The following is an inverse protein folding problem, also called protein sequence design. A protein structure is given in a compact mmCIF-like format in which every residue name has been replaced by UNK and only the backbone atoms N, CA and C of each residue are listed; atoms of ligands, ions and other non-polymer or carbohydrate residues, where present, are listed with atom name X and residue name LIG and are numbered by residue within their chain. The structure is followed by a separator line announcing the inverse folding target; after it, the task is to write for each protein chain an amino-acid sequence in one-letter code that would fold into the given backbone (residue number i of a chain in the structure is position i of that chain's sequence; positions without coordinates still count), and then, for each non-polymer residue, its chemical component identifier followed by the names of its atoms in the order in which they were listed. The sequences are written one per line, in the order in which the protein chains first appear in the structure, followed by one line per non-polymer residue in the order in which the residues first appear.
data_IF_076837739874
#
_entry.id   IF_076837739874
#
_cell.length_a   1.000
_cell.length_b   1.000
_cell.length_c   1.000
_cell.angle_alpha   90.00
_cell.angle_beta   90.00
_cell.angle_gamma   90.00
#
_symmetry.space_group_name_H-M   'P 1'
#
loop_
_entity.id
_entity.type
_entity.pdbx_description
1 polymer ?
#
# COMPACT_ATOMS: atom_id res chain seq x y z
N UNK A 1 -24.03 -3.80 6.59
CA UNK A 1 -24.93 -3.22 5.96
C UNK A 1 -25.22 -1.76 5.39
N UNK A 2 -25.49 -1.02 6.35
CA UNK A 2 -25.42 0.17 6.10
C UNK A 2 -24.25 1.22 4.97
N UNK A 3 -22.91 1.02 5.46
CA UNK A 3 -22.04 1.52 4.63
C UNK A 3 -21.77 0.38 3.22
N UNK A 4 -22.18 -0.78 3.20
CA UNK A 4 -21.71 -1.28 1.97
C UNK A 4 -23.03 -0.89 0.74
N UNK A 5 -24.19 -0.85 1.40
CA UNK A 5 -25.09 -0.45 0.48
C UNK A 5 -24.82 1.38 -0.03
N UNK A 6 -23.99 2.45 0.73
CA UNK A 6 -24.13 3.16 0.57
C UNK A 6 -22.88 3.40 -0.51
N UNK A 7 -22.20 2.43 -0.42
CA UNK A 7 -20.79 2.24 -1.41
C UNK A 7 -21.27 2.01 -2.95
N UNK A 8 -22.36 0.65 -2.57
CA UNK A 8 -22.86 0.13 -4.10
C UNK A 8 -23.65 1.57 -4.89
N UNK A 9 -24.35 2.20 -4.18
CA UNK A 9 -25.31 3.27 -4.80
C UNK A 9 -24.44 4.16 -5.68
N UNK A 10 -23.06 4.49 -4.77
CA UNK A 10 -22.30 5.34 -5.48
C UNK A 10 -21.26 4.88 -6.17
N UNK A 11 -21.16 3.59 -6.62
CA UNK A 11 -20.71 2.98 -7.91
C UNK A 11 -21.08 3.14 -8.78
N UNK A 12 -22.68 2.37 -8.64
CA UNK A 12 -23.19 2.51 -9.29
C UNK A 12 -24.21 3.87 -10.32
N UNK A 13 -24.07 5.12 -9.24
CA UNK A 13 -23.98 6.72 -9.58
C UNK A 13 -22.66 6.55 -10.62
N UNK A 14 -21.38 6.99 -10.48
CA UNK A 14 -20.43 6.80 -10.68
C UNK A 14 -20.15 6.34 -12.19
N UNK A 15 -20.44 4.96 -12.29
CA UNK A 15 -20.53 4.18 -13.74
C UNK A 15 -21.48 4.56 -14.53
N UNK A 16 -22.89 5.33 -13.69
CA UNK A 16 -24.22 5.55 -14.71
C UNK A 16 -23.98 7.14 -15.25
N UNK A 17 -22.61 7.62 -15.40
CA UNK A 17 -22.53 9.03 -15.46
C UNK A 17 -20.62 8.47 -16.75
N UNK A 18 -20.72 7.59 -16.40
CA UNK A 18 -19.46 7.53 -17.50
C UNK A 18 -18.50 6.83 -16.70
N UNK A 19 -17.68 6.73 -15.29
CA UNK A 19 -16.48 6.52 -14.68
C UNK A 19 -16.26 5.25 -14.92
N UNK A 20 -15.25 4.86 -15.42
CA UNK A 20 -14.78 3.19 -16.06
C UNK A 20 -14.05 2.96 -15.18
N UNK A 21 -12.90 4.21 -13.99
CA UNK A 21 -11.87 3.36 -13.69
C UNK A 21 -12.57 3.69 -12.14
N UNK A 22 -12.79 2.73 -10.95
CA UNK A 22 -13.12 2.93 -9.76
C UNK A 22 -12.64 1.97 -8.84
N UNK A 23 -11.69 3.12 -7.97
CA UNK A 23 -11.53 1.86 -7.00
C UNK A 23 -12.42 1.88 -5.64
N UNK A 24 -12.19 0.79 -5.21
CA UNK A 24 -12.83 0.64 -3.30
C UNK A 24 -11.75 0.21 -2.40
N UNK A 25 -11.78 1.14 -1.29
CA UNK A 25 -10.88 0.79 -0.21
C UNK A 25 -11.81 -0.78 0.32
N UNK A 26 -11.08 -1.60 0.95
CA UNK A 26 -11.60 -2.69 2.29
C UNK A 26 -10.39 -2.19 3.17
N UNK A 27 -11.12 -2.22 4.75
CA UNK A 27 -10.32 -2.45 5.84
C UNK A 27 -10.34 -3.56 6.37
N UNK A 28 -9.32 -4.14 6.69
CA UNK A 28 -8.99 -5.43 7.44
C UNK A 28 -8.92 -5.09 9.20
N UNK A 29 -9.18 -6.39 9.65
CA UNK A 29 -8.32 -6.10 11.23
C UNK A 29 -9.89 -5.71 11.62
N UNK A 30 -11.08 -5.53 11.41
CA UNK A 30 -12.29 -4.89 12.33
C UNK A 30 -12.83 -5.24 13.17
N UNK A 31 -12.96 -4.92 14.33
CA UNK A 31 -13.93 -5.58 15.22
C UNK A 31 -15.17 -6.91 15.31
N UNK A 32 -14.56 -7.89 15.29
CA UNK A 32 -15.70 -9.42 14.97
C UNK A 32 -15.52 -9.28 13.42
N UNK A 33 -14.32 -9.07 12.49
CA UNK A 33 -14.63 -9.42 11.30
C UNK A 33 -14.02 -10.95 11.08
N UNK A 34 -14.98 -11.57 10.40
CA UNK A 34 -13.84 -13.31 10.35
C UNK A 34 -13.91 -12.96 8.24
N UNK A 35 -13.00 -14.60 8.48
CA UNK A 35 -13.06 -14.73 6.68
C UNK A 35 -14.42 -14.55 5.70
N UNK A 36 -15.50 -15.07 6.43
CA UNK A 36 -16.89 -15.14 5.59
C UNK A 36 -17.07 -13.81 5.39
N UNK A 37 -17.02 -12.89 6.47
CA UNK A 37 -17.87 -11.36 6.44
C UNK A 37 -16.86 -10.77 5.32
N UNK A 38 -15.25 -10.81 5.57
CA UNK A 38 -14.52 -10.27 4.19
C UNK A 38 -14.54 -11.20 3.18
N UNK A 39 -14.89 -12.56 3.05
CA UNK A 39 -15.25 -13.03 1.30
C UNK A 39 -16.62 -12.22 0.93
N UNK A 40 -17.46 -11.81 1.78
CA UNK A 40 -18.97 -11.42 1.37
C UNK A 40 -18.74 -10.22 0.63
N UNK A 41 -17.87 -9.31 1.39
CA UNK A 41 -17.48 -7.87 1.21
C UNK A 41 -17.04 -7.74 0.02
N UNK A 42 -15.99 -8.85 -0.10
CA UNK A 42 -15.18 -8.63 -1.44
C UNK A 42 -15.92 -9.13 -2.59
N UNK A 43 -16.43 -9.97 -2.56
CA UNK A 43 -17.71 -10.65 -3.62
C UNK A 43 -18.60 -9.46 -4.31
N UNK A 44 -19.00 -9.14 -3.02
CA UNK A 44 -20.32 -7.82 -3.39
C UNK A 44 -19.26 -6.51 -4.31
N UNK A 45 -18.43 -6.01 -3.65
CA UNK A 45 -18.17 -4.91 -4.23
C UNK A 45 -17.18 -5.54 -5.89
N UNK A 46 -16.60 -6.68 -5.75
CA UNK A 46 -15.98 -7.18 -7.07
C UNK A 46 -17.18 -7.36 -8.22
N UNK A 47 -18.62 -7.38 -7.86
CA UNK A 47 -19.83 -7.97 -8.65
C UNK A 47 -20.07 -6.23 -9.06
N UNK A 48 -19.79 -5.35 -8.56
CA UNK A 48 -19.95 -3.84 -9.00
C UNK A 48 -19.06 -3.52 -10.66
N UNK A 49 -18.16 -4.66 -10.96
CA UNK A 49 -17.15 -4.58 -11.70
C UNK A 49 -15.99 -3.35 -11.75
N UNK A 50 -15.67 -3.04 -10.39
CA UNK A 50 -14.35 -1.96 -10.11
C UNK A 50 -13.64 -2.36 -10.85
N UNK A 51 -12.33 -1.69 -10.73
CA UNK A 51 -11.27 -1.98 -11.38
C UNK A 51 -10.11 -2.23 -10.57
N UNK A 52 -10.38 -1.94 -9.07
CA UNK A 52 -9.17 -1.05 -8.44
C UNK A 52 -9.71 -1.66 -6.94
N UNK A 53 -9.04 -2.10 -5.87
CA UNK A 53 -9.26 -2.38 -4.49
C UNK A 53 -7.77 -2.01 -3.95
N UNK A 54 -8.08 -1.22 -2.49
CA UNK A 54 -7.09 -0.74 -1.48
C UNK A 54 -7.62 -1.19 -0.37
N UNK A 55 -6.55 -2.15 -0.03
CA UNK A 55 -7.07 -2.89 1.43
C UNK A 55 -5.53 -2.27 2.15
N UNK A 56 -5.95 -1.90 3.62
CA UNK A 56 -5.46 -1.78 4.81
C UNK A 56 -6.04 -2.19 6.12
N UNK A 57 -4.78 -2.45 6.61
CA UNK A 57 -4.82 -3.12 7.86
C UNK A 57 -5.57 -2.06 8.72
N UNK A 58 -6.53 -2.24 9.50
CA UNK A 58 -6.64 -1.02 10.70
C UNK A 58 -5.52 -0.91 11.38
N UNK A 59 -4.91 -0.21 11.85
CA UNK A 59 -4.07 0.56 13.01
C UNK A 59 -5.09 1.96 13.55
N UNK A 60 -4.81 1.64 14.90
CA UNK A 60 -5.22 2.65 15.93
C UNK A 60 -4.19 3.50 16.11
N UNK A 61 -5.01 5.03 15.65
CA UNK A 61 -3.72 6.26 15.55
C UNK A 61 -4.16 6.61 17.11
N UNK A 62 -3.40 7.61 17.53
CA UNK A 62 -3.54 8.43 18.84
C UNK A 62 -4.42 9.70 18.42
N UNK A 63 -5.36 9.94 19.28
CA UNK A 63 -6.38 11.29 19.23
C UNK A 63 -7.45 11.15 18.50
N UNK A 64 -7.55 9.84 17.71
CA UNK A 64 -8.77 9.36 17.16
C UNK A 64 -10.28 9.05 18.08
N UNK A 65 -11.08 9.00 17.75
CA UNK A 65 -11.94 8.22 17.85
C UNK A 65 -12.03 6.90 18.79
N UNK A 66 -11.33 5.66 17.59
CA UNK A 66 -11.10 5.05 17.65
C UNK A 66 -9.89 4.37 18.72
N UNK A 67 -9.44 5.20 19.16
CA UNK A 67 -8.47 4.95 20.17
C UNK A 67 -9.24 4.99 21.74
N UNK A 68 -9.78 4.13 21.76
CA UNK A 68 -10.43 3.64 23.11
C UNK A 68 -9.79 2.66 23.70
N UNK A 69 -10.24 1.84 25.35
CA UNK A 69 -10.14 1.13 25.10
C UNK A 69 -10.92 -0.25 25.17
N UNK A 70 -12.17 0.24 24.82
CA UNK A 70 -13.32 -0.83 24.89
C UNK A 70 -13.24 -1.27 23.26
N UNK A 71 -12.75 -0.14 22.09
CA UNK A 71 -12.47 -0.76 20.97
C UNK A 71 -11.01 -1.14 20.52
N UNK A 72 -10.49 -1.24 21.06
CA UNK A 72 -8.87 -2.03 21.35
C UNK A 72 -8.76 -3.56 21.48
N UNK A 73 -9.64 -3.54 22.91
CA UNK A 73 -9.51 -4.61 23.07
C UNK A 73 -10.78 -5.53 22.16
N UNK A 74 -11.65 -5.08 21.58
CA UNK A 74 -12.76 -5.53 20.43
C UNK A 74 -11.89 -6.10 19.52
N UNK A 75 -10.65 -5.52 19.36
CA UNK A 75 -9.94 -6.15 17.84
C UNK A 75 -9.38 -7.36 18.00
N UNK A 76 -9.21 -8.02 17.01
CA UNK A 76 -8.12 -9.50 16.52
C UNK A 76 -7.03 -9.28 17.09
N UNK A 77 -6.23 -10.49 17.03
CA UNK A 77 -5.28 -10.22 17.25
C UNK A 77 -4.39 -10.42 15.90
N UNK A 78 -3.33 -10.36 16.15
CA UNK A 78 -2.04 -10.46 14.59
C UNK A 78 -2.42 -11.65 14.23
N UNK A 79 -2.41 -12.73 14.52
CA UNK A 79 -2.53 -14.02 13.67
C UNK A 79 -4.21 -14.15 13.10
N UNK A 80 -4.89 -13.42 13.61
CA UNK A 80 -5.93 -13.90 12.94
C UNK A 80 -6.29 -12.50 11.94
N UNK A 81 -5.72 -11.17 11.95
CA UNK A 81 -4.73 -9.96 11.11
C UNK A 81 -4.51 -10.48 9.95
N UNK A 82 -3.37 -11.46 9.97
CA UNK A 82 -2.70 -12.17 8.99
C UNK A 82 -3.10 -13.33 8.28
N UNK A 83 -4.23 -14.14 8.86
CA UNK A 83 -5.09 -14.47 8.42
C UNK A 83 -5.82 -14.11 7.58
N UNK A 84 -6.62 -13.01 7.60
CA UNK A 84 -7.78 -12.16 7.09
C UNK A 84 -6.77 -11.66 5.83
N UNK A 85 -6.00 -10.95 6.39
CA UNK A 85 -4.66 -10.57 4.73
C UNK A 85 -4.10 -11.39 3.86
N UNK A 86 -3.92 -12.70 4.40
CA UNK A 86 -3.42 -13.45 3.22
C UNK A 86 -4.72 -14.39 2.76
N UNK A 87 -5.80 -14.71 2.94
CA UNK A 87 -7.29 -14.84 2.46
C UNK A 87 -7.56 -13.80 1.68
N UNK A 88 -7.56 -12.92 1.97
CA UNK A 88 -8.16 -11.39 1.31
C UNK A 88 -7.30 -11.58 -0.25
N UNK A 89 -5.79 -11.51 0.14
CA UNK A 89 -4.89 -11.85 -1.31
C UNK A 89 -5.10 -12.52 -2.34
N UNK A 90 -5.35 -13.85 -1.51
CA UNK A 90 -5.73 -15.23 -2.60
C UNK A 90 -7.26 -14.79 -3.43
N UNK A 91 -8.16 -14.28 -2.24
CA UNK A 91 -9.54 -14.02 -2.81
C UNK A 91 -9.58 -13.08 -4.28
N UNK A 92 -8.51 -12.05 -3.73
CA UNK A 92 -8.88 -11.20 -4.87
C UNK A 92 -8.45 -11.73 -6.41
N UNK A 93 -7.37 -12.60 -6.57
CA UNK A 93 -6.24 -12.82 -6.94
C UNK A 93 -7.08 -13.87 -8.49
N UNK A 94 -7.72 -14.57 -7.17
CA UNK A 94 -8.68 -15.56 -8.00
C UNK A 94 -10.25 -14.32 -8.66
N UNK A 95 -10.51 -13.70 -8.44
CA UNK A 95 -11.32 -13.00 -8.97
C UNK A 95 -10.95 -12.06 -9.91
N UNK A 96 -9.43 -11.95 -10.16
CA UNK A 96 -8.83 -11.55 -11.70
C UNK A 96 -8.14 -10.09 -10.76
N UNK A 97 -8.47 -9.39 -9.72
CA UNK A 97 -7.49 -8.79 -9.22
C UNK A 97 -6.12 -9.21 -8.51
N UNK A 98 -5.36 -8.64 -9.51
CA UNK A 98 -3.31 -8.88 -9.39
C UNK A 98 -2.92 -7.78 -8.18
N UNK A 99 -2.44 -8.26 -7.20
CA UNK A 99 -1.87 -7.60 -6.30
C UNK A 99 -0.51 -6.91 -7.01
N UNK A 100 -0.42 -5.78 -7.11
CA UNK A 100 0.85 -4.75 -7.48
C UNK A 100 1.81 -4.29 -6.47
N UNK A 101 1.39 -3.85 -5.24
CA UNK A 101 1.91 -3.44 -3.83
C UNK A 101 1.57 -4.05 -2.80
N UNK A 102 2.08 -3.93 -1.72
CA UNK A 102 1.91 -4.23 -0.48
C UNK A 102 -0.01 -3.67 -0.19
N UNK A 103 -0.49 -2.59 -0.41
CA UNK A 103 -2.08 -2.32 0.14
C UNK A 103 -2.95 -2.45 -1.52
N UNK A 104 -2.40 -2.57 -2.23
CA UNK A 104 -3.37 -2.57 -3.39
C UNK A 104 -3.54 -3.52 -4.72
N UNK A 105 -4.41 -3.66 -5.02
CA UNK A 105 -5.08 -4.60 -5.87
C UNK A 105 -5.58 -3.93 -6.96
N UNK A 106 -5.29 -4.88 -8.25
CA UNK A 106 -6.08 -3.87 -9.74
C UNK A 106 -6.14 -5.19 -10.25
N UNK A 107 -7.31 -5.04 -12.08
CA UNK A 107 -7.07 -5.79 -13.08
C UNK A 107 -5.55 -5.14 -13.48
N UNK A 108 -5.50 -5.63 -14.75
CA UNK A 108 -4.17 -5.52 -15.13
C UNK A 108 -4.66 -4.59 -16.44
N UNK A 109 -3.45 -3.70 -15.89
CA UNK A 109 -3.70 -2.13 -16.63
C UNK A 109 -4.24 -0.66 -16.17
N UNK A 110 -4.79 -1.43 -14.60
CA UNK A 110 -5.34 -0.26 -13.82
C UNK A 110 -4.62 0.11 -11.97
N UNK A 111 -3.50 0.03 -12.55
CA UNK A 111 -2.97 -0.05 -11.54
C UNK A 111 -2.42 1.16 -11.22
N UNK A 112 -2.49 2.00 -9.72
CA UNK A 112 -2.30 3.39 -9.68
C UNK A 112 -1.29 3.75 -9.94
N UNK A 113 -1.50 4.84 -11.28
CA UNK A 113 0.02 5.29 -11.80
C UNK A 113 0.87 6.24 -11.16
N UNK A 114 -0.05 6.72 -9.93
CA UNK A 114 0.38 8.02 -9.29
C UNK A 114 1.17 7.06 -7.86
N UNK A 115 0.74 6.12 -7.10
CA UNK A 115 0.72 5.68 -6.04
C UNK A 115 2.24 4.98 -6.91
N UNK A 116 2.36 4.22 -8.30
CA UNK A 116 3.37 3.99 -8.62
C UNK A 116 5.09 4.63 -8.59
N UNK A 117 4.46 6.16 -8.68
CA UNK A 117 5.26 7.17 -8.97
C UNK A 117 6.21 6.74 -7.76
N UNK A 118 5.46 7.10 -6.38
CA UNK A 118 5.83 6.88 -5.04
C UNK A 118 7.15 5.61 -4.88
N UNK A 119 6.08 4.53 -5.18
CA UNK A 119 6.81 3.37 -4.92
C UNK A 119 8.61 2.99 -5.70
N UNK A 120 8.32 3.64 -6.94
CA UNK A 120 9.68 3.64 -8.01
C UNK A 120 10.33 5.22 -7.42
N UNK A 121 10.58 5.85 -6.63
CA UNK A 121 11.13 7.03 -6.32
C UNK A 121 10.79 7.84 -7.63
N UNK A 122 10.07 7.76 -8.25
CA UNK A 122 9.82 8.91 -9.15
C UNK A 122 9.15 10.90 -9.03
N UNK A 123 9.94 11.56 -9.92
CA UNK A 123 9.57 12.89 -9.52
C UNK A 123 7.94 12.89 -9.64
N UNK A 124 7.49 13.74 -8.53
CA UNK A 124 5.76 14.51 -8.65
C UNK A 124 6.11 15.44 -7.86
N UNK A 125 4.90 16.58 -8.02
CA UNK A 125 4.94 18.06 -7.39
C UNK A 125 3.62 17.65 -7.19
N UNK A 126 3.26 18.34 -5.65
CA UNK A 126 2.22 18.20 -4.86
C UNK A 126 1.96 19.78 -4.73
N UNK A 127 0.28 20.20 -4.55
CA UNK A 127 0.11 21.14 -4.86
C UNK A 127 -1.13 21.14 -3.91
N UNK A 128 -0.93 22.72 -3.12
CA UNK A 128 -1.95 22.99 -1.88
C UNK A 128 -1.34 22.77 -0.85
N UNK A 129 -1.78 23.53 0.71
CA UNK A 129 -1.33 23.15 1.72
C UNK A 129 -0.81 21.79 2.53
N UNK A 130 0.63 21.34 3.28
CA UNK A 130 0.65 20.36 3.65
C UNK A 130 1.31 19.50 1.97
N UNK A 131 1.28 20.03 0.67
CA UNK A 131 1.28 19.42 -0.47
C UNK A 131 3.36 18.77 -0.54
N UNK A 132 3.74 17.18 -0.37
CA UNK A 132 4.86 17.25 -0.81
C UNK A 132 4.98 17.16 -2.31
N UNK A 133 6.70 17.54 -2.42
CA UNK A 133 7.13 17.40 -3.91
C UNK A 133 8.41 16.62 -3.33
N UNK A 134 8.59 15.55 -4.86
CA UNK A 134 9.97 15.18 -5.38
C UNK A 134 10.40 15.79 -6.94
N UNK A 135 10.79 16.41 -7.04
CA UNK A 135 11.27 17.28 -8.26
C UNK A 135 12.81 18.02 -8.35
N UNK A 136 13.35 18.15 -9.33
CA UNK A 136 14.74 18.31 -9.97
C UNK A 136 15.52 17.87 -8.38
N UNK A 137 15.92 16.40 -8.16
CA UNK A 137 16.62 16.34 -7.05
C UNK A 137 15.86 15.92 -5.81
N UNK A 138 15.13 16.79 -5.21
CA UNK A 138 15.15 17.67 -4.59
C UNK A 138 13.92 17.04 -3.84
N UNK A 139 13.70 17.08 -2.59
CA UNK A 139 12.16 16.65 -1.89
C UNK A 139 12.04 17.98 -0.60
N UNK A 140 10.65 18.90 -1.07
CA UNK A 140 10.17 19.80 -0.17
C UNK A 140 8.37 19.22 -0.05
N UNK A 141 8.16 20.60 0.65
CA UNK A 141 7.03 20.51 0.98
C UNK A 141 6.16 21.98 1.22
N UNK A 142 4.97 21.99 1.14
CA UNK A 142 4.14 23.38 1.46
C UNK A 142 3.87 23.23 2.88
N UNK A 143 3.96 24.78 3.38
CA UNK A 143 3.54 24.59 4.97
C UNK A 143 1.81 24.32 5.02
N UNK A 144 1.67 23.67 6.21
CA UNK A 144 0.47 22.99 6.36
C UNK A 144 -0.88 24.48 7.00
N UNK A 145 -0.24 25.88 6.97
CA UNK A 145 -1.17 26.73 7.28
C UNK A 145 -1.72 27.49 6.03
N UNK A 146 -3.26 27.79 5.70
CA UNK A 146 -3.91 28.05 4.45
C UNK A 146 -3.51 29.55 4.36
N UNK A 147 -3.33 30.47 4.95
CA UNK A 147 -3.10 31.69 5.08
C UNK A 147 -1.47 32.40 3.92
N UNK A 148 -0.80 31.17 5.01
CA UNK A 148 0.63 31.31 4.55
C UNK A 148 0.73 30.85 3.36
N UNK A 149 -0.22 29.90 2.61
CA UNK A 149 -0.05 29.21 1.28
C UNK A 149 -0.88 29.91 0.11
N UNK A 150 -1.81 30.88 0.65
CA UNK A 150 -2.75 32.05 0.11
C UNK A 150 -1.84 33.06 -0.49
N UNK A 151 -0.75 33.55 0.23
CA UNK A 151 -0.02 34.61 0.33
C UNK A 151 1.33 34.54 0.26
N UNK A 152 1.83 33.44 0.10
CA UNK A 152 3.48 33.07 -0.20
C UNK A 152 3.57 32.18 -0.81
N UNK A 153 4.65 31.71 -1.75
CA UNK A 153 5.49 30.88 -2.27
C UNK A 153 6.19 29.98 -1.60
N UNK A 154 5.98 29.85 -0.21
CA UNK A 154 7.38 29.24 0.46
C UNK A 154 7.18 27.81 0.66
N UNK A 155 8.01 27.33 0.55
CA UNK A 155 8.14 25.80 0.17
C UNK A 155 9.31 25.50 1.20
N UNK A 156 9.38 24.24 2.25
CA UNK A 156 10.67 24.12 2.96
C UNK A 156 11.50 22.59 2.32
N UNK A 157 12.55 23.12 2.55
CA UNK A 157 13.16 21.94 2.17
C UNK A 157 13.47 20.68 3.13
N UNK A 158 12.95 19.54 2.59
CA UNK A 158 13.39 18.54 3.47
C UNK A 158 14.23 17.62 3.21
N UNK A 159 14.83 17.70 2.09
CA UNK A 159 15.81 16.25 1.80
C UNK A 159 16.68 16.64 0.38
N UNK A 160 17.75 17.10 0.34
CA UNK A 160 18.60 17.38 -0.45
C UNK A 160 19.02 16.45 -1.72
N UNK A 161 18.64 15.19 -1.36
CA UNK A 161 19.09 13.93 -1.92
C UNK A 161 18.43 12.37 -1.72
N UNK A 162 17.27 13.01 -2.27
CA UNK A 162 16.64 11.82 -2.83
C UNK A 162 16.82 11.03 -3.63
N UNK A 163 16.27 9.59 -2.78
CA UNK A 163 16.54 8.53 -4.01
C UNK A 163 17.84 8.10 -3.60
N UNK A 164 18.10 8.07 -2.60
CA UNK A 164 19.07 6.92 -2.20
C UNK A 164 19.11 5.56 -2.50
N UNK A 165 20.14 4.80 -2.16
CA UNK A 165 19.73 3.44 -2.55
C UNK A 165 18.83 2.53 -1.74
N UNK A 166 18.81 2.64 0.01
CA UNK A 166 18.39 2.66 0.93
C UNK A 166 17.11 2.88 0.87
N UNK A 167 16.52 4.17 0.26
CA UNK A 167 15.89 4.78 0.22
C UNK A 167 14.96 4.15 -1.48
N UNK A 168 15.60 3.60 -2.30
CA UNK A 168 14.93 2.55 -3.30
C UNK A 168 14.77 1.17 -2.97
N UNK A 169 15.27 0.65 -1.96
CA UNK A 169 15.46 -0.76 -1.79
C UNK A 169 13.79 -0.34 -0.83
N UNK A 170 14.15 0.23 0.30
CA UNK A 170 12.85 0.34 0.99
C UNK A 170 11.30 0.57 0.38
N UNK A 171 11.36 1.28 -0.55
CA UNK A 171 10.13 1.68 -1.75
C UNK A 171 9.93 0.09 -2.57
N UNK A 172 11.00 0.23 -3.27
CA UNK A 172 10.78 -1.19 -4.53
C UNK A 172 10.25 -2.48 -3.77
N UNK A 173 11.22 -2.85 -2.61
CA UNK A 173 10.56 -4.10 -1.52
C UNK A 173 9.10 -3.77 -0.96
N UNK A 174 8.18 -2.86 -1.38
CA UNK A 174 7.16 -3.16 -0.91
C UNK A 174 6.25 -2.91 -2.12
N UNK A 175 6.99 -3.31 -3.94
CA UNK A 175 6.06 -3.72 -4.53
C UNK A 175 6.27 -5.24 -4.72
N UNK A 176 5.27 -5.92 -5.40
CA UNK A 176 5.00 -7.07 -5.90
C UNK A 176 6.25 -7.61 -7.12
N UNK A 177 6.54 -6.88 -7.97
CA UNK A 177 7.99 -6.45 -8.58
C UNK A 177 9.31 -7.03 -7.83
N UNK A 178 8.98 -5.87 -6.98
CA UNK A 178 10.73 -6.08 -5.99
C UNK A 178 11.71 -5.74 -6.38
N UNK A 179 13.27 -5.62 -6.19
CA UNK A 179 14.21 -5.14 -6.36
C UNK A 179 15.06 -6.07 -7.34
N UNK A 180 15.51 -4.82 -8.34
CA UNK A 180 16.68 -6.14 -9.51
C UNK A 180 18.42 -5.83 -8.41
N UNK A 181 18.54 -6.84 -7.76
CA UNK A 181 20.03 -6.68 -7.43
C UNK A 181 21.05 -6.71 -8.25
N UNK A 182 20.67 -6.30 -9.57
CA UNK A 182 21.86 -5.34 -10.29
C UNK A 182 22.13 -4.08 -10.38
N UNK A 183 20.62 -3.38 -9.69
CA UNK A 183 20.94 -2.27 -9.31
C UNK A 183 21.92 -1.61 -8.73
N UNK A 184 21.91 -2.26 -7.68
CA UNK A 184 22.79 -2.26 -6.43
C UNK A 184 24.37 -3.13 -5.98
N UNK A 185 24.95 -3.09 -7.36
CA UNK A 185 26.06 -4.20 -7.34
C UNK A 185 26.86 -4.26 -6.01
N UNK A 186 26.85 -3.13 -5.12
CA UNK A 186 27.77 -2.96 -3.68
C UNK A 186 27.57 -3.99 -2.69
N UNK A 187 25.88 -4.10 -2.71
CA UNK A 187 25.58 -4.91 -2.13
C UNK A 187 24.56 -6.10 -2.53
N UNK A 188 25.09 -6.57 -3.27
CA UNK A 188 24.54 -7.68 -4.43
C UNK A 188 24.35 -8.66 -3.61
N UNK A 189 25.91 -9.04 -3.01
CA UNK A 189 26.45 -10.63 -2.01
C UNK A 189 25.75 -10.86 -0.82
N UNK A 190 25.43 -9.05 -0.28
CA UNK A 190 24.70 -9.12 1.53
C UNK A 190 23.12 -9.43 0.88
N UNK A 191 22.92 -9.04 -0.06
CA UNK A 191 21.10 -9.43 -0.70
C UNK A 191 20.70 -10.82 -1.21
N UNK A 192 21.92 -11.51 -1.41
CA UNK A 192 21.58 -12.93 -1.87
C UNK A 192 21.63 -13.93 -0.67
N UNK A 193 22.61 -13.44 0.66
CA UNK A 193 22.90 -14.21 1.73
C UNK A 193 21.95 -14.01 2.31
N UNK A 194 20.95 -12.16 2.76
CA UNK A 194 19.65 -12.41 3.01
C UNK A 194 18.58 -12.73 2.42
N UNK A 195 18.39 -12.33 1.58
CA UNK A 195 17.29 -13.29 1.09
C UNK A 195 17.22 -14.74 1.02
N UNK A 196 18.27 -15.31 1.01
CA UNK A 196 18.28 -16.85 0.96
C UNK A 196 17.62 -17.30 2.65
N UNK A 197 18.22 -16.60 3.65
CA UNK A 197 17.65 -16.37 5.32
C UNK A 197 15.68 -16.78 5.12
N UNK A 198 15.45 -15.69 4.35
CA UNK A 198 14.02 -15.31 4.68
C UNK A 198 13.18 -16.53 3.38
N UNK A 199 13.69 -16.42 2.52
CA UNK A 199 12.59 -17.52 1.60
C UNK A 199 12.88 -18.55 1.70
N UNK A 200 13.63 -19.30 3.15
CA UNK A 200 13.20 -20.62 3.89
C UNK A 200 12.39 -20.34 4.61
N UNK A 201 11.60 -19.39 4.86
CA UNK A 201 10.58 -19.04 5.72
C UNK A 201 9.09 -18.73 4.55
N UNK A 202 9.17 -18.66 3.44
CA UNK A 202 8.36 -18.39 2.56
C UNK A 202 8.07 -16.86 2.67
N UNK A 203 9.17 -15.78 2.85
CA UNK A 203 8.91 -14.26 2.96
C UNK A 203 9.44 -13.82 1.87
N UNK A 204 10.71 -14.64 0.92
CA UNK A 204 10.95 -13.47 0.31
C UNK A 204 11.12 -14.81 -1.16
N UNK A 205 10.94 -14.49 -2.24
CA UNK A 205 10.85 -15.37 -3.45
C UNK A 205 12.48 -14.41 -4.21
N UNK A 206 13.28 -15.36 -4.57
CA UNK A 206 14.66 -14.91 -5.55
C UNK A 206 14.42 -15.48 -6.95
N UNK A 207 13.94 -14.78 -8.11
CA UNK A 207 13.84 -15.07 -9.20
C UNK A 207 14.50 -14.21 -10.60
N UNK A 208 15.25 -14.20 -11.53
CA UNK A 208 15.86 -13.59 -12.37
C UNK A 208 17.00 -12.59 -11.92
N UNK A 209 16.77 -12.48 -10.67
CA UNK A 209 18.21 -11.20 -10.45
C UNK A 209 17.04 -10.47 -8.85
N UNK A 210 15.58 -11.01 -9.27
CA UNK A 210 14.88 -10.20 -8.17
C UNK A 210 14.89 -10.20 -6.96
N UNK A 211 14.55 -9.92 -6.33
CA UNK A 211 13.75 -9.97 -4.85
C UNK A 211 12.90 -9.50 -4.75
N UNK A 212 11.68 -10.29 -4.29
CA UNK A 212 10.70 -10.12 -4.27
C UNK A 212 9.89 -10.43 -2.88
N UNK A 213 9.09 -9.47 -1.98
CA UNK A 213 8.48 -9.81 -1.00
C UNK A 213 7.01 -11.28 -1.00
N UNK A 214 6.96 -12.01 -0.61
CA UNK A 214 5.64 -12.61 -0.42
C UNK A 214 4.70 -12.21 0.04
N UNK A 215 3.58 -12.60 -0.05
CA UNK A 215 2.17 -12.36 0.73
C UNK A 215 2.44 -12.31 2.12
N UNK A 216 2.87 -13.79 2.53
CA UNK A 216 3.59 -13.60 4.18
C UNK A 216 4.31 -12.91 4.38
N UNK A 217 5.28 -12.36 2.99
CA UNK A 217 6.72 -11.13 3.59
C UNK A 217 5.86 -9.86 3.78
N UNK A 218 4.73 -9.72 3.28
CA UNK A 218 4.68 -8.27 3.01
C UNK A 218 3.97 -8.07 4.45
N UNK A 219 3.38 -9.17 5.50
CA UNK A 219 2.75 -8.75 6.75
C UNK A 219 4.32 -8.83 7.83
N UNK A 220 5.11 -8.83 7.05
CA UNK A 220 6.74 -8.46 8.23
C UNK A 220 7.48 -7.41 7.70
N UNK A 221 7.24 -6.69 6.57
CA UNK A 221 7.78 -5.92 5.16
C UNK A 221 8.94 -5.35 6.03
N UNK A 222 8.48 -4.27 6.71
CA UNK A 222 9.31 -3.61 7.76
C UNK A 222 10.61 -3.94 8.68
N UNK A 223 10.43 -5.20 9.00
CA UNK A 223 11.24 -5.96 9.71
C UNK A 223 12.50 -6.42 8.68
N UNK A 224 11.80 -6.85 7.47
CA UNK A 224 12.52 -7.64 6.09
C UNK A 224 12.98 -6.33 5.76
N UNK A 225 12.75 -5.26 5.43
CA UNK A 225 13.12 -4.53 4.64
C UNK A 225 14.30 -3.69 5.56
N UNK A 226 14.56 -3.86 6.54
CA UNK A 226 15.60 -3.15 7.92
C UNK A 226 16.70 -4.20 7.68
N UNK A 227 16.80 -5.54 7.13
CA UNK A 227 18.16 -6.25 7.07
C UNK A 227 18.55 -5.64 5.76
N UNK A 228 18.10 -5.23 4.82
CA UNK A 228 18.34 -5.00 3.60
C UNK A 228 19.30 -3.19 3.11
N UNK A 229 18.60 -2.01 4.61
CA UNK A 229 19.13 -1.08 3.81
C UNK A 229 20.35 -0.52 4.97
#
# INVERSE_FOLDING_TARGET
RRVLFRSEKIINSAQSIGFKNISCDIMIGLSGQSIEKLKLTIHKIAELSIQHFSAYILKIEENTPFNTPDIINSLPDDDHISDLYLFMAEELQKLGYNQYEISNFSKMGFESKHNLKYWKCQEYIGLGPSAHSYFNGKRYFIPSDLNKYLNSTETILTDENPGSDDEKIMLGLRLTEGININDFPSRKALFLEKAKVFNKFNLIEIKNNFIKLTPKGFLVSNSIINEFI
#
